data_IF_180138904495
#
_entry.id   IF_180138904495
#
_cell.length_a   1.000
_cell.length_b   1.000
_cell.length_c   1.000
_cell.angle_alpha   90.00
_cell.angle_beta   90.00
_cell.angle_gamma   90.00
#
_symmetry.space_group_name_H-M   'P 1'
#
loop_
_entity.id
_entity.type
_entity.pdbx_description
1 polymer ?
#
# COMPACT_ATOMS: atom_id res chain seq x y z
N UNK A 1 7.98 42.31 37.34
CA UNK A 1 6.98 41.28 37.27
C UNK A 1 6.51 41.88 35.26
N UNK A 2 6.25 42.84 35.05
CA UNK A 2 5.36 43.41 33.87
C UNK A 2 6.21 42.50 32.39
N UNK A 3 7.33 42.87 32.73
CA UNK A 3 8.57 42.43 31.53
C UNK A 3 8.69 41.11 31.46
N UNK A 4 8.58 40.95 32.30
CA UNK A 4 8.81 38.71 32.74
C UNK A 4 7.34 38.10 31.62
N UNK A 5 6.44 38.88 32.25
CA UNK A 5 4.94 38.18 31.57
C UNK A 5 5.04 38.69 29.58
N UNK A 6 5.16 39.76 29.02
CA UNK A 6 5.45 40.06 27.87
C UNK A 6 6.77 38.68 27.17
N UNK A 7 7.72 38.88 28.11
CA UNK A 7 8.94 37.82 27.37
C UNK A 7 7.90 35.80 27.52
N UNK A 8 7.41 35.85 28.48
CA UNK A 8 6.75 34.27 28.30
C UNK A 8 5.48 34.46 26.95
N UNK A 9 4.92 35.32 27.07
CA UNK A 9 3.76 35.59 25.82
C UNK A 9 4.36 35.90 24.43
N UNK A 10 5.57 36.28 24.15
CA UNK A 10 6.77 36.18 23.31
C UNK A 10 6.95 34.44 22.89
N UNK A 11 7.43 33.91 23.85
CA UNK A 11 7.96 32.81 23.35
C UNK A 11 6.81 31.78 23.03
N UNK A 12 5.11 32.35 23.71
CA UNK A 12 4.50 31.30 23.20
C UNK A 12 3.95 31.19 21.82
N UNK A 13 4.29 32.61 21.02
CA UNK A 13 4.17 32.66 19.83
C UNK A 13 4.89 32.11 18.55
N UNK A 14 6.44 32.03 19.33
CA UNK A 14 7.01 31.40 18.31
C UNK A 14 7.15 29.63 18.20
N UNK A 15 6.56 29.17 19.10
CA UNK A 15 6.18 27.49 19.19
C UNK A 15 5.06 27.36 18.06
N UNK A 16 4.26 28.57 17.82
CA UNK A 16 2.73 28.53 17.33
C UNK A 16 2.97 28.34 15.47
N UNK A 17 3.69 28.74 15.03
CA UNK A 17 4.38 29.33 14.10
C UNK A 17 5.58 27.92 13.63
N UNK A 18 6.31 27.73 14.34
CA UNK A 18 7.27 26.11 14.57
C UNK A 18 5.95 25.01 13.73
N UNK A 19 5.05 24.45 15.12
CA UNK A 19 4.16 24.09 15.07
C UNK A 19 3.23 23.36 13.59
N UNK A 20 3.21 25.07 12.96
CA UNK A 20 2.42 24.75 12.05
C UNK A 20 3.24 24.67 10.01
N UNK A 21 4.25 24.48 10.38
CA UNK A 21 5.21 24.18 9.35
C UNK A 21 5.78 22.73 9.40
N UNK A 22 6.00 22.25 10.86
CA UNK A 22 5.62 20.69 11.10
C UNK A 22 4.53 20.15 10.38
N UNK A 23 3.25 20.72 11.18
CA UNK A 23 1.89 20.32 10.33
C UNK A 23 2.06 20.16 8.32
N UNK A 24 2.01 20.87 7.81
CA UNK A 24 2.12 20.93 6.71
C UNK A 24 3.11 19.83 5.75
N UNK A 25 4.40 20.06 6.83
CA UNK A 25 5.37 18.70 6.18
C UNK A 25 4.59 17.21 5.79
N UNK A 26 4.10 17.21 7.55
CA UNK A 26 3.69 15.82 7.71
C UNK A 26 2.58 15.58 6.94
N UNK A 27 1.43 16.51 6.44
CA UNK A 27 0.33 16.77 5.50
C UNK A 27 0.67 16.55 4.22
N UNK A 28 1.66 17.23 4.18
CA UNK A 28 2.32 16.94 2.45
C UNK A 28 2.62 15.15 2.25
N UNK A 29 3.35 15.37 3.13
CA UNK A 29 3.78 13.49 3.16
C UNK A 29 3.24 12.44 3.14
N UNK A 30 1.73 12.63 3.92
CA UNK A 30 0.54 11.83 3.43
C UNK A 30 0.16 11.54 2.55
N UNK A 31 -0.18 12.71 2.36
CA UNK A 31 -0.52 12.70 0.95
C UNK A 31 -0.19 12.10 -0.34
N UNK A 32 1.43 12.54 -0.04
CA UNK A 32 2.23 11.54 -1.35
C UNK A 32 2.36 10.61 -1.00
N UNK A 33 2.12 9.77 0.11
CA UNK A 33 2.29 8.41 0.42
C UNK A 33 0.85 7.49 -0.33
N UNK A 34 -0.77 8.60 0.33
CA UNK A 34 -1.89 8.29 -0.14
C UNK A 34 -1.82 8.15 -1.80
N UNK A 35 -1.15 8.94 -2.39
CA UNK A 35 -1.35 8.77 -4.12
C UNK A 35 -0.43 7.92 -4.44
N UNK A 36 0.85 7.88 -3.75
CA UNK A 36 1.42 5.84 -4.55
C UNK A 36 0.34 5.09 -3.94
N UNK A 37 0.13 4.76 -2.69
CA UNK A 37 -0.83 3.72 -2.46
C UNK A 37 -1.96 3.64 -3.59
N UNK A 38 -2.84 4.80 -3.81
CA UNK A 38 -3.76 4.60 -4.80
C UNK A 38 -3.11 4.37 -6.33
N UNK A 39 -1.84 4.94 -6.26
CA UNK A 39 -1.76 3.85 -7.71
C UNK A 39 -1.26 2.32 -7.84
N UNK A 40 -0.64 2.10 -6.92
CA UNK A 40 -0.37 0.81 -6.32
C UNK A 40 -1.95 -0.27 -5.95
N UNK A 41 -2.74 -0.06 -5.38
CA UNK A 41 -4.37 -0.58 -5.50
C UNK A 41 -4.57 -0.37 -7.13
N UNK A 42 -4.74 0.72 -7.86
CA UNK A 42 -5.00 0.21 -9.26
C UNK A 42 -4.53 -0.51 -10.43
N UNK A 43 -2.99 -0.69 -9.85
CA UNK A 43 -2.60 -1.31 -10.37
C UNK A 43 -2.74 -2.73 -9.86
N UNK A 44 -3.05 -3.06 -8.51
CA UNK A 44 -3.07 -4.68 -8.05
C UNK A 44 -4.43 -4.84 -8.79
N UNK A 45 -5.51 -3.91 -8.98
CA UNK A 45 -6.72 -4.67 -10.11
C UNK A 45 -6.16 -4.55 -11.39
N UNK A 46 -5.35 -4.47 -12.02
CA UNK A 46 -5.24 -4.87 -13.25
C UNK A 46 -4.99 -6.51 -13.63
N UNK A 47 -6.02 -7.44 -13.51
CA UNK A 47 -5.47 -9.03 -13.64
C UNK A 47 -5.23 -9.51 -15.02
N UNK A 48 -5.02 -8.27 -16.31
CA UNK A 48 -4.47 -8.59 -17.50
C UNK A 48 -3.22 -8.16 -17.18
N UNK A 49 -2.41 -7.64 -16.42
CA UNK A 49 -1.09 -7.62 -16.35
C UNK A 49 -0.77 -8.88 -15.90
N UNK A 50 -1.28 -9.93 -15.81
CA UNK A 50 -0.89 -11.21 -15.43
C UNK A 50 -0.97 -12.28 -15.69
N UNK A 51 0.60 -12.82 -16.45
CA UNK A 51 0.12 -14.15 -17.25
C UNK A 51 0.18 -15.27 -16.56
N UNK A 52 -0.65 -16.08 -16.95
CA UNK A 52 -1.05 -17.20 -15.85
C UNK A 52 -0.46 -18.75 -17.07
N UNK A 53 0.29 -19.36 -16.37
CA UNK A 53 0.92 -20.41 -16.83
C UNK A 53 0.20 -21.98 -16.19
N UNK A 54 -0.54 -22.93 -16.56
CA UNK A 54 -0.75 -24.12 -15.40
C UNK A 54 0.94 -24.92 -15.51
N UNK A 55 0.68 -25.19 -14.30
CA UNK A 55 2.19 -25.79 -13.67
C UNK A 55 2.12 -27.34 -13.48
N UNK A 56 0.51 -27.77 -12.88
CA UNK A 56 0.28 -29.27 -12.92
C UNK A 56 -1.37 -28.92 -12.58
N UNK A 57 -2.01 -30.47 -12.54
CA UNK A 57 -3.55 -31.02 -12.35
C UNK A 57 -3.02 -32.25 -11.21
N UNK A 58 -3.98 -32.10 -10.39
CA UNK A 58 -3.88 -33.05 -9.25
C UNK A 58 -5.46 -33.58 -9.15
N UNK A 59 -5.74 -34.57 -8.15
CA UNK A 59 -7.18 -34.88 -7.63
C UNK A 59 -6.28 -34.62 -5.87
N UNK A 60 -7.12 -34.02 -5.39
CA UNK A 60 -6.84 -33.30 -3.51
C UNK A 60 -7.08 -35.00 -3.00
N UNK A 61 -6.91 -34.95 -1.77
CA UNK A 61 -7.72 -36.08 -0.93
C UNK A 61 -8.56 -36.18 -0.74
N UNK A 62 -9.06 -35.38 -0.71
CA UNK A 62 -10.85 -35.39 -1.12
C UNK A 62 -11.73 -35.75 -2.33
N UNK A 63 -10.81 -35.80 -3.26
CA UNK A 63 -11.33 -36.08 -4.80
C UNK A 63 -11.99 -35.16 -5.60
N UNK A 64 -11.39 -33.82 -4.77
CA UNK A 64 -11.38 -32.66 -5.80
C UNK A 64 -10.52 -32.73 -6.95
N UNK A 65 -10.61 -32.13 -8.23
CA UNK A 65 -9.69 -31.65 -9.28
C UNK A 65 -9.16 -30.39 -9.28
N UNK A 66 -7.73 -30.35 -9.11
CA UNK A 66 -7.45 -29.19 -8.79
C UNK A 66 -5.99 -29.13 -9.64
N UNK A 67 -6.21 -27.81 -10.33
CA UNK A 67 -5.07 -26.88 -11.69
C UNK A 67 -4.50 -25.83 -10.55
N UNK A 68 -3.04 -26.01 -10.41
CA UNK A 68 -2.31 -25.20 -10.15
C UNK A 68 -1.66 -24.38 -10.70
N UNK A 69 -1.54 -23.04 -11.01
CA UNK A 69 -1.18 -22.08 -11.66
C UNK A 69 -0.17 -21.19 -11.56
N UNK A 70 1.00 -21.23 -11.94
CA UNK A 70 2.06 -20.33 -11.96
C UNK A 70 2.16 -18.56 -12.59
N UNK A 71 1.53 -17.63 -11.92
CA UNK A 71 1.57 -16.28 -12.21
C UNK A 71 2.70 -15.14 -12.25
N UNK A 72 2.86 -14.41 -13.46
CA UNK A 72 3.79 -13.54 -13.18
C UNK A 72 3.44 -12.23 -13.78
N UNK A 73 3.40 -11.04 -13.13
CA UNK A 73 3.11 -9.93 -13.58
C UNK A 73 3.97 -9.59 -14.85
N UNK A 74 3.41 -8.47 -15.92
CA UNK A 74 4.22 -8.36 -16.83
C UNK A 74 4.93 -7.09 -16.56
N UNK A 75 4.15 -5.91 -15.87
CA UNK A 75 4.62 -4.78 -15.72
C UNK A 75 5.62 -4.96 -14.42
N UNK A 76 5.84 -5.98 -13.30
CA UNK A 76 6.16 -5.88 -11.92
C UNK A 76 7.01 -7.31 -11.98
N UNK A 77 8.25 -7.25 -12.15
CA UNK A 77 9.12 -9.05 -12.18
C UNK A 77 8.92 -9.21 -10.45
N UNK A 78 8.53 -8.54 -9.85
CA UNK A 78 8.54 -8.84 -8.19
C UNK A 78 7.44 -9.63 -8.02
N UNK A 79 6.45 -9.23 -9.20
CA UNK A 79 4.81 -9.82 -8.34
C UNK A 79 4.61 -10.95 -9.25
N UNK A 80 4.66 -11.88 -8.51
CA UNK A 80 4.79 -12.98 -9.07
C UNK A 80 4.00 -14.44 -7.98
N UNK A 81 3.40 -15.56 -8.35
CA UNK A 81 2.89 -16.24 -6.97
C UNK A 81 2.30 -17.45 -7.86
N UNK A 82 1.58 -18.26 -6.80
CA UNK A 82 0.64 -19.48 -7.23
C UNK A 82 -0.79 -19.33 -6.96
N UNK A 83 -1.51 -20.12 -8.24
CA UNK A 83 -2.54 -19.71 -7.63
C UNK A 83 -3.72 -21.39 -7.91
N UNK A 84 -4.21 -21.24 -7.01
CA UNK A 84 -4.55 -23.02 -7.41
C UNK A 84 -6.31 -22.90 -7.37
N UNK A 85 -6.55 -23.41 -8.11
CA UNK A 85 -8.04 -23.63 -8.92
C UNK A 85 -8.72 -25.16 -8.19
N UNK A 86 -9.74 -25.53 -7.99
CA UNK A 86 -10.22 -26.71 -7.82
C UNK A 86 -11.75 -26.47 -8.26
N UNK A 87 -12.06 -28.06 -8.92
CA UNK A 87 -13.26 -28.01 -9.06
C UNK A 87 -14.47 -28.23 -7.72
N UNK A 88 -15.21 -27.05 -7.20
CA UNK A 88 -16.08 -27.04 -6.29
C UNK A 88 -17.42 -28.16 -6.60
N UNK A 89 -17.70 -29.06 -6.15
CA UNK A 89 -19.10 -30.18 -6.25
C UNK A 89 -20.13 -29.65 -5.69
#
# INVERSE_FOLDING_TARGET
MKKIIALLLLASFFSVGHASKLSKFFKDMDAEDRARQEREWRQDMNFGDFSFRLDRRYTDDRGQRCRDYKFRSRSNPFRHGYYTVCDER
#
